data_IF_748612878985
#
_entry.id   IF_748612878985
#
_cell.length_a   1.000
_cell.length_b   1.000
_cell.length_c   1.000
_cell.angle_alpha   90.00
_cell.angle_beta   90.00
_cell.angle_gamma   90.00
#
_symmetry.space_group_name_H-M   'P 1'
#
loop_
_entity.id
_entity.type
_entity.pdbx_description
1 polymer ?
#
# COMPACT_ATOMS: atom_id res chain seq x y z
N UNK A 1 9.65 8.47 24.31
CA UNK A 1 9.30 7.39 23.81
C UNK A 1 9.97 6.27 24.45
N UNK A 2 11.13 5.95 24.09
CA UNK A 2 11.84 5.22 24.57
C UNK A 2 12.27 4.95 26.65
N UNK A 3 11.86 5.99 27.15
CA UNK A 3 11.78 5.86 28.42
C UNK A 3 10.60 5.02 28.78
N UNK A 4 9.58 5.39 28.32
CA UNK A 4 7.92 4.81 28.10
C UNK A 4 8.31 3.54 28.34
N UNK A 5 8.79 2.85 27.01
CA UNK A 5 8.76 1.39 26.63
C UNK A 5 9.61 0.67 27.57
N UNK A 6 10.68 1.58 28.25
CA UNK A 6 11.50 0.51 29.50
C UNK A 6 10.73 0.67 30.43
N UNK A 7 9.50 1.40 30.69
CA UNK A 7 8.92 1.47 31.82
C UNK A 7 8.06 0.30 32.04
N UNK A 8 7.51 0.38 30.75
CA UNK A 8 6.28 -0.84 30.45
C UNK A 8 6.67 -1.78 30.40
N UNK A 9 8.59 -2.20 30.40
CA UNK A 9 8.42 -3.31 29.99
C UNK A 9 8.59 -3.79 28.09
N UNK A 10 8.85 -2.86 27.12
CA UNK A 10 8.29 -2.94 25.92
C UNK A 10 10.05 -2.65 25.46
N UNK A 11 10.49 -3.89 24.21
CA UNK A 11 11.80 -3.99 23.94
C UNK A 11 11.51 -3.39 22.42
N UNK A 12 12.05 -2.86 21.74
CA UNK A 12 12.15 -2.20 20.70
C UNK A 12 13.49 -3.57 20.09
N UNK A 13 13.27 -3.93 18.72
CA UNK A 13 14.55 -4.80 18.25
C UNK A 13 15.49 -3.42 17.70
N UNK A 14 16.74 -3.02 18.03
CA UNK A 14 17.65 -2.15 17.69
C UNK A 14 18.01 -1.85 16.02
N UNK A 15 18.05 -3.32 15.47
CA UNK A 15 18.16 -3.38 13.95
C UNK A 15 16.97 -3.36 13.05
N UNK A 16 15.99 -2.69 13.60
CA UNK A 16 14.58 -2.37 12.91
C UNK A 16 14.26 -0.95 13.56
N UNK A 17 14.87 -0.32 14.68
CA UNK A 17 14.86 1.38 14.31
C UNK A 17 15.91 1.81 13.45
N UNK A 18 15.29 2.90 13.11
CA UNK A 18 15.72 3.74 12.48
C UNK A 18 15.56 5.10 13.26
N UNK A 19 17.25 6.30 13.46
CA UNK A 19 17.11 7.54 13.87
C UNK A 19 17.20 8.76 13.28
N UNK A 20 16.90 9.70 13.52
CA UNK A 20 17.35 10.96 13.08
C UNK A 20 17.56 10.36 11.40
N UNK A 21 16.78 10.17 10.63
CA UNK A 21 16.57 9.87 9.00
C UNK A 21 15.96 11.21 8.76
N UNK A 22 16.08 11.48 7.39
CA UNK A 22 15.71 12.94 6.31
C UNK A 22 14.82 12.15 5.56
N UNK A 23 14.24 10.78 5.35
CA UNK A 23 13.69 9.51 4.94
C UNK A 23 13.35 8.51 6.00
N UNK A 24 11.82 7.86 5.85
CA UNK A 24 11.59 7.29 6.77
C UNK A 24 10.98 6.49 5.66
N UNK A 25 11.16 4.45 5.62
CA UNK A 25 9.46 4.00 5.35
C UNK A 25 8.99 4.00 6.17
N UNK A 26 7.38 3.80 6.25
CA UNK A 26 6.72 3.15 7.64
C UNK A 26 5.05 3.19 7.11
N UNK A 27 4.59 2.05 7.13
CA UNK A 27 3.47 1.30 6.73
C UNK A 27 3.13 1.54 5.40
N UNK A 28 4.24 0.70 4.64
CA UNK A 28 4.01 1.33 2.97
C UNK A 28 3.66 2.65 2.22
N UNK A 29 4.62 3.43 3.33
CA UNK A 29 5.21 4.99 2.39
C UNK A 29 6.21 5.70 2.90
N UNK A 30 6.73 6.51 2.40
CA UNK A 30 7.86 6.94 2.14
C UNK A 30 7.46 8.38 2.73
N UNK A 31 8.25 8.45 4.07
CA UNK A 31 7.71 10.11 5.18
C UNK A 31 8.85 10.88 4.57
N UNK A 32 8.89 11.86 4.57
CA UNK A 32 9.93 12.99 4.68
C UNK A 32 9.51 14.43 4.08
N UNK A 33 10.55 15.15 4.24
CA UNK A 33 9.97 16.92 4.50
C UNK A 33 9.44 17.28 3.66
N UNK A 34 9.04 17.03 2.58
CA UNK A 34 8.22 16.84 1.49
C UNK A 34 7.20 16.64 1.03
N UNK A 35 6.99 15.77 2.33
CA UNK A 35 5.35 14.85 2.39
C UNK A 35 5.50 13.10 2.16
N UNK A 36 4.72 12.83 2.18
CA UNK A 36 4.40 11.54 2.18
C UNK A 36 4.01 11.02 0.48
N UNK A 37 4.67 9.57 0.59
CA UNK A 37 4.79 8.98 -1.04
C UNK A 37 4.13 7.68 -0.94
N UNK A 38 4.64 7.32 -2.04
CA UNK A 38 3.98 5.50 -1.82
C UNK A 38 5.35 4.98 -1.72
N UNK A 39 5.42 3.77 -0.80
CA UNK A 39 7.38 3.13 -1.48
C UNK A 39 7.20 2.55 -2.09
N UNK A 40 8.15 2.81 -3.54
CA UNK A 40 8.64 2.64 -4.76
C UNK A 40 8.76 1.08 -4.82
N UNK A 41 8.63 0.00 -4.01
CA UNK A 41 8.76 -1.64 -3.63
C UNK A 41 7.19 -1.58 -4.19
N UNK A 42 6.68 -1.22 -3.49
CA UNK A 42 4.72 -1.12 -4.40
C UNK A 42 4.15 -0.52 -5.53
N UNK A 43 4.93 0.41 -5.64
CA UNK A 43 4.39 0.68 -7.01
C UNK A 43 5.19 -0.20 -8.48
N UNK A 44 6.22 -0.83 -8.18
CA UNK A 44 7.01 -1.93 -8.76
C UNK A 44 5.84 -3.23 -8.72
N UNK A 45 5.48 -3.69 -7.54
CA UNK A 45 4.74 -4.75 -7.43
C UNK A 45 3.33 -4.71 -8.20
N UNK A 46 2.88 -3.33 -8.15
CA UNK A 46 1.88 -3.12 -8.81
C UNK A 46 2.02 -2.99 -10.55
N UNK A 47 3.12 -2.94 -10.96
CA UNK A 47 3.71 -2.68 -12.33
C UNK A 47 3.81 -4.30 -13.02
N UNK A 48 4.38 -5.11 -11.91
CA UNK A 48 4.98 -6.27 -12.03
C UNK A 48 3.40 -7.38 -12.04
N UNK A 49 2.73 -6.67 -11.72
CA UNK A 49 1.11 -7.36 -11.55
C UNK A 49 0.51 -8.01 -12.63
N UNK A 50 0.14 -9.27 -12.65
CA UNK A 50 0.22 -10.27 -13.97
C UNK A 50 -1.61 -9.96 -14.01
N UNK A 51 -1.89 -9.48 -15.28
CA UNK A 51 -3.27 -9.30 -15.73
C UNK A 51 -4.31 -10.44 -15.09
N UNK A 52 -4.81 -10.08 -13.94
CA UNK A 52 -6.40 -10.99 -12.73
C UNK A 52 -6.66 -11.37 -14.46
N UNK A 53 -7.01 -13.05 -13.93
CA UNK A 53 -7.87 -13.43 -14.62
C UNK A 53 -9.14 -14.17 -13.78
N UNK A 54 -9.05 -13.64 -12.63
CA UNK A 54 -10.20 -14.31 -12.02
C UNK A 54 -10.83 -12.96 -10.57
N UNK A 55 -11.99 -12.63 -10.53
CA UNK A 55 -12.73 -12.03 -9.49
C UNK A 55 -11.80 -12.21 -8.33
N UNK A 56 -11.12 -12.79 -7.76
CA UNK A 56 -10.17 -13.31 -6.62
C UNK A 56 -9.05 -12.30 -6.66
N UNK A 57 -8.77 -12.79 -7.64
CA UNK A 57 -7.15 -11.61 -8.02
C UNK A 57 -7.15 -10.13 -8.69
N UNK A 58 -8.99 -9.88 -8.94
CA UNK A 58 -9.21 -8.60 -9.46
C UNK A 58 -9.43 -7.64 -7.83
N UNK A 59 -10.31 -8.56 -6.62
CA UNK A 59 -10.30 -8.15 -5.47
C UNK A 59 -9.38 -7.68 -5.04
N UNK A 60 -7.89 -8.39 -4.87
CA UNK A 60 -6.98 -8.55 -4.32
C UNK A 60 -5.77 -7.05 -5.16
N UNK A 61 -6.14 -7.46 -6.50
CA UNK A 61 -5.49 -6.20 -7.21
C UNK A 61 -5.90 -5.00 -6.71
N UNK A 62 -7.10 -4.40 -7.06
CA UNK A 62 -8.17 -3.27 -6.20
C UNK A 62 -7.72 -2.89 -4.81
N UNK A 63 -7.91 -4.06 -3.86
CA UNK A 63 -7.22 -3.92 -2.68
C UNK A 63 -5.91 -3.13 -2.05
N UNK A 64 -4.89 -3.71 -3.25
CA UNK A 64 -3.82 -2.81 -2.58
C UNK A 64 -3.88 -1.77 -3.44
N UNK A 65 -4.22 -1.14 -4.91
CA UNK A 65 -4.19 -0.41 -5.52
C UNK A 65 -5.53 0.90 -4.45
N UNK A 66 -6.05 0.11 -4.04
CA UNK A 66 -6.97 0.92 -3.62
C UNK A 66 -6.72 1.26 -2.19
N UNK A 67 -5.52 0.97 -1.57
CA UNK A 67 -4.60 1.77 -0.73
C UNK A 67 -3.92 2.69 -0.38
N UNK A 68 -3.51 3.12 -2.17
CA UNK A 68 -2.46 3.50 -2.40
C UNK A 68 -3.52 4.76 -3.52
N UNK A 69 -5.15 4.87 -3.00
CA UNK A 69 -5.80 5.80 -3.92
C UNK A 69 -5.60 7.39 -3.89
N UNK A 70 -5.22 7.49 -3.01
CA UNK A 70 -5.04 9.09 -2.25
C UNK A 70 -4.13 9.96 -3.40
N UNK A 71 -3.06 8.97 -4.07
CA UNK A 71 -2.08 9.29 -4.61
C UNK A 71 -1.94 9.00 -6.28
N UNK A 72 -3.43 8.49 -6.54
CA UNK A 72 -4.53 8.38 -8.25
C UNK A 72 -5.53 9.54 -8.45
N UNK A 73 -5.05 10.74 -8.97
CA UNK A 73 -6.48 11.32 -9.38
C UNK A 73 -7.31 10.50 -10.11
N UNK A 74 -8.88 10.74 -9.64
CA UNK A 74 -9.70 10.00 -10.31
C UNK A 74 -9.85 8.83 -10.21
N UNK A 75 -8.90 7.85 -9.41
CA UNK A 75 -9.01 6.45 -8.74
C UNK A 75 -9.97 5.89 -9.11
N UNK A 76 -11.29 5.93 -9.16
CA UNK A 76 -13.02 5.72 -8.34
C UNK A 76 -13.04 5.85 -9.99
N UNK A 77 -13.08 6.19 -10.97
CA UNK A 77 -13.36 6.08 -12.47
C UNK A 77 -12.10 5.06 -13.06
N UNK A 78 -11.01 5.29 -13.03
CA UNK A 78 -9.84 4.22 -13.59
C UNK A 78 -10.76 2.82 -12.90
N UNK A 79 -10.40 2.04 -11.98
CA UNK A 79 -11.43 1.35 -11.12
C UNK A 79 -12.42 0.73 -11.43
N UNK A 80 -13.06 1.62 -12.08
CA UNK A 80 -14.69 1.36 -12.54
C UNK A 80 -15.00 0.09 -12.92
N UNK A 81 -13.92 -0.23 -14.24
CA UNK A 81 -14.14 -1.75 -14.97
C UNK A 81 -13.65 -2.78 -14.34
N UNK A 82 -12.93 -2.79 -13.63
CA UNK A 82 -12.56 -3.99 -12.69
C UNK A 82 -13.48 -4.18 -11.59
N UNK A 83 -13.74 -3.29 -11.09
CA UNK A 83 -14.79 -3.00 -9.87
C UNK A 83 -16.39 -4.08 -10.86
N UNK A 84 -16.75 -3.36 -11.85
CA UNK A 84 -17.93 -4.06 -12.38
C UNK A 84 -17.79 -5.75 -13.00
N UNK A 85 -16.53 -6.49 -13.01
CA UNK A 85 -16.04 -7.11 -13.22
C UNK A 85 -15.93 -8.28 -12.12
N UNK A 86 -16.14 -7.68 -10.95
CA UNK A 86 -16.12 -8.08 -9.52
C UNK A 86 -18.02 -8.83 -9.48
N UNK A 87 -18.87 -8.70 -10.14
CA UNK A 87 -20.52 -8.41 -9.71
C UNK A 87 -20.72 -10.02 -10.15
N UNK A 88 -21.44 -10.37 -9.56
CA UNK A 88 -22.32 -11.77 -10.15
C UNK A 88 -22.55 -11.51 -11.63
N UNK A 89 -22.52 -12.72 -12.31
CA UNK A 89 -22.64 -13.22 -13.83
C UNK A 89 -21.98 -12.23 -14.90
N UNK A 90 -21.08 -11.78 -14.61
CA UNK A 90 -20.16 -11.12 -15.03
C UNK A 90 -18.92 -11.97 -16.00
N UNK A 91 -19.01 -12.14 -17.07
CA UNK A 91 -17.63 -13.05 -18.27
C UNK A 91 -16.52 -11.86 -18.04
N UNK A 92 -15.51 -12.67 -17.71
CA UNK A 92 -14.06 -11.94 -18.18
C UNK A 92 -13.80 -12.02 -19.71
N UNK A 93 -13.59 -11.29 -20.32
CA UNK A 93 -13.50 -11.22 -21.80
C UNK A 93 -11.99 -10.67 -22.25
#
# INVERSE_FOLDING_TARGET
>A
VLQVLKEKKLYAKLSKCEFWMEEISFLGHVISSEGITVDPAKVEAVLQWSTPESVTEIRSFLGLAGYYRRFTEGFSKLAMPLTQLTRKNQAFV
#
